data_IF_093151064283
#
_entry.id   IF_093151064283
#
_cell.length_a   1.000
_cell.length_b   1.000
_cell.length_c   1.000
_cell.angle_alpha   90.00
_cell.angle_beta   90.00
_cell.angle_gamma   90.00
#
_symmetry.space_group_name_H-M   'P 1'
#
loop_
_entity.id
_entity.type
_entity.pdbx_description
1 polymer ?
#
# COMPACT_ATOMS: atom_id res chain seq x y z
N UNK A 1 9.73 28.38 -7.45
CA UNK A 1 10.24 26.57 -7.72
C UNK A 1 9.51 26.39 -9.37
N UNK A 2 10.33 25.63 -9.95
CA UNK A 2 10.34 25.09 -11.07
C UNK A 2 8.67 25.00 -11.66
N UNK A 3 8.57 24.43 -12.64
CA UNK A 3 6.51 23.68 -13.17
C UNK A 3 7.46 22.36 -12.39
N UNK A 4 8.52 21.59 -12.83
CA UNK A 4 8.71 20.03 -12.66
C UNK A 4 8.80 19.89 -11.51
N UNK A 5 9.08 20.65 -10.40
CA UNK A 5 8.92 20.43 -8.46
C UNK A 5 7.22 20.41 -8.25
N UNK A 6 7.00 21.20 -8.83
CA UNK A 6 5.08 21.22 -8.48
C UNK A 6 4.46 20.20 -9.03
N UNK A 7 4.73 19.73 -10.07
CA UNK A 7 3.82 18.63 -10.51
C UNK A 7 4.39 17.72 -9.25
N UNK A 8 5.65 17.26 -9.32
CA UNK A 8 6.60 16.32 -8.54
C UNK A 8 6.02 15.98 -7.01
N UNK A 9 5.53 17.32 -6.14
CA UNK A 9 5.09 17.41 -5.18
C UNK A 9 3.82 16.78 -4.96
N UNK A 10 2.96 17.56 -6.09
CA UNK A 10 1.13 16.90 -6.26
C UNK A 10 1.03 15.79 -6.27
N UNK A 11 2.21 15.17 -7.39
CA UNK A 11 1.91 13.40 -7.78
C UNK A 11 2.38 12.81 -6.30
N UNK A 12 3.38 12.83 -5.64
CA UNK A 12 3.61 12.62 -4.49
C UNK A 12 2.24 12.60 -3.11
N UNK A 13 1.96 14.06 -3.28
CA UNK A 13 0.61 13.95 -2.31
C UNK A 13 -0.47 13.14 -3.05
N UNK A 14 -0.94 13.39 -4.34
CA UNK A 14 -1.70 12.12 -4.61
C UNK A 14 -1.53 10.73 -4.71
N UNK A 15 -0.23 10.42 -4.69
CA UNK A 15 0.57 9.31 -4.13
C UNK A 15 -0.15 8.24 -2.95
N UNK A 16 0.29 8.91 -2.18
CA UNK A 16 0.25 9.24 -0.83
C UNK A 16 -1.07 9.21 -0.44
N UNK A 17 -2.52 10.29 -1.28
CA UNK A 17 -4.12 9.71 -0.27
C UNK A 17 -4.57 9.00 -1.11
N UNK A 18 -4.07 8.45 -2.43
CA UNK A 18 -4.39 6.73 -2.96
C UNK A 18 -4.22 5.92 -2.51
N UNK A 19 -3.06 5.69 -1.57
CA UNK A 19 -2.52 4.50 -1.06
C UNK A 19 -3.35 4.53 0.37
N UNK A 20 -3.71 5.63 0.97
CA UNK A 20 -4.39 5.62 2.15
C UNK A 20 -6.05 5.32 2.16
N UNK A 21 -6.20 5.81 0.89
CA UNK A 21 -7.87 5.33 -0.04
C UNK A 21 -7.95 3.76 0.31
N UNK A 22 -6.94 3.66 -0.73
CA UNK A 22 -6.77 1.90 -0.89
C UNK A 22 -6.50 1.15 0.35
N UNK A 23 -5.41 1.39 0.97
CA UNK A 23 -5.73 0.59 2.63
C UNK A 23 -7.18 0.88 3.47
N UNK A 24 -7.63 1.74 3.41
CA UNK A 24 -8.86 1.80 4.09
C UNK A 24 -9.79 1.08 3.39
N UNK A 25 -10.00 1.02 1.98
CA UNK A 25 -11.07 0.00 1.26
C UNK A 25 -10.52 -1.17 1.44
N UNK A 26 -9.26 -1.87 1.14
CA UNK A 26 -8.98 -3.11 2.21
C UNK A 26 -8.88 -3.42 3.20
N UNK A 27 -8.44 -2.81 4.21
CA UNK A 27 -8.49 -3.37 4.98
C UNK A 27 -9.72 -3.35 6.37
N UNK A 28 -11.13 -2.45 5.38
CA UNK A 28 -12.22 -3.00 5.59
C UNK A 28 -13.04 -4.04 5.07
N UNK A 29 -12.40 -4.20 3.62
CA UNK A 29 -12.47 -5.50 2.91
C UNK A 29 -12.34 -6.82 3.36
N UNK A 30 -10.96 -6.71 3.77
CA UNK A 30 -10.56 -7.84 5.03
C UNK A 30 -10.92 -7.92 6.06
N UNK A 31 -11.35 -7.19 7.20
CA UNK A 31 -12.65 -7.00 8.12
C UNK A 31 -13.88 -8.34 7.69
N UNK A 32 -14.27 -7.42 6.86
CA UNK A 32 -15.68 -7.88 6.40
C UNK A 32 -15.89 -8.93 6.22
N UNK A 33 -15.01 -9.71 5.30
CA UNK A 33 -14.76 -10.76 4.10
C UNK A 33 -14.10 -11.88 4.93
N UNK A 34 -13.86 -11.87 6.11
CA UNK A 34 -12.09 -12.51 6.99
C UNK A 34 -13.07 -13.99 7.25
N UNK A 35 -14.02 -14.28 7.14
CA UNK A 35 -15.05 -15.56 7.32
C UNK A 35 -14.57 -16.43 5.65
N UNK A 36 -15.23 -15.83 4.68
CA UNK A 36 -14.40 -16.35 3.72
C UNK A 36 -13.63 -16.38 3.13
N UNK A 37 -12.82 -15.21 3.00
CA UNK A 37 -11.07 -15.70 2.92
C UNK A 37 -10.68 -16.97 3.60
N UNK A 38 -11.11 -17.41 4.30
CA UNK A 38 -10.68 -18.88 5.26
C UNK A 38 -10.40 -20.03 4.41
N UNK A 39 -11.58 -20.21 3.66
CA UNK A 39 -11.60 -20.77 2.64
C UNK A 39 -10.81 -21.00 1.29
N UNK A 40 -9.94 -19.84 1.27
CA UNK A 40 -9.29 -19.35 0.22
C UNK A 40 -7.53 -19.56 0.44
N UNK A 41 -7.40 -19.23 1.87
CA UNK A 41 -6.16 -18.90 2.53
C UNK A 41 -6.37 -19.72 3.98
N UNK A 42 -5.22 -20.95 4.75
CA UNK A 42 -5.24 -21.32 5.66
C UNK A 42 -5.05 -19.96 6.70
N UNK A 43 -5.92 -19.33 6.82
CA UNK A 43 -5.18 -18.16 7.94
C UNK A 43 -6.77 -18.39 9.10
N UNK A 44 -6.74 -18.14 9.91
CA UNK A 44 -7.46 -17.86 11.25
C UNK A 44 -8.46 -16.67 10.79
N UNK A 45 -9.52 -16.35 11.33
CA UNK A 45 -10.42 -15.47 10.74
C UNK A 45 -9.56 -13.82 12.08
N UNK A 46 -9.59 -14.54 13.14
CA UNK A 46 -9.37 -13.13 14.00
C UNK A 46 -7.67 -12.83 13.34
N UNK A 47 -6.87 -13.45 12.85
CA UNK A 47 -5.71 -12.80 12.07
C UNK A 47 -5.67 -11.71 10.98
N UNK A 48 -6.95 -12.60 10.68
CA UNK A 48 -7.57 -11.62 9.04
C UNK A 48 -8.09 -9.92 9.93
N UNK A 49 -9.17 -10.28 10.28
CA UNK A 49 -9.47 -8.87 11.28
C UNK A 49 -8.21 -8.19 11.53
N UNK A 50 -7.83 -8.68 12.18
CA UNK A 50 -6.28 -8.02 13.04
C UNK A 50 -5.27 -7.15 11.91
N UNK A 51 -5.09 -8.02 10.44
CA UNK A 51 -4.21 -7.44 9.78
C UNK A 51 -5.62 -5.97 9.11
N UNK A 52 -6.40 -6.35 8.89
CA UNK A 52 -7.73 -5.39 8.27
C UNK A 52 -7.61 -4.21 8.95
N UNK A 53 -7.88 -4.39 10.81
CA UNK A 53 -7.35 -3.44 11.69
C UNK A 53 -6.53 -2.31 11.69
N UNK A 54 -5.03 -2.97 11.52
CA UNK A 54 -4.25 -2.42 11.52
C UNK A 54 -3.72 -1.58 10.19
N UNK A 55 -4.29 -2.44 8.43
CA UNK A 55 -4.40 -1.90 7.50
C UNK A 55 -5.38 -0.02 7.37
N UNK A 56 -6.33 -0.38 8.09
CA UNK A 56 -7.13 0.87 8.21
C UNK A 56 -6.59 1.64 9.42
N UNK A 57 -5.72 1.74 9.70
CA UNK A 57 -4.91 2.54 11.18
C UNK A 57 -4.00 2.46 10.60
N UNK A 58 -3.30 1.93 9.72
CA UNK A 58 -2.31 2.56 8.87
C UNK A 58 -2.56 3.44 8.06
N UNK A 59 -3.71 3.90 7.22
CA UNK A 59 -4.16 4.78 6.23
C UNK A 59 -4.51 5.92 7.17
N UNK A 60 -4.76 5.90 8.36
CA UNK A 60 -5.08 7.23 8.88
C UNK A 60 -3.61 8.00 9.59
N UNK A 61 -2.38 6.88 9.50
CA UNK A 61 -1.14 6.90 9.92
C UNK A 61 -0.42 7.75 8.69
N UNK A 62 -0.58 7.55 7.10
CA UNK A 62 -0.43 8.25 6.25
C UNK A 62 -1.27 9.62 6.18
N UNK A 63 -2.16 9.79 6.48
CA UNK A 63 -2.77 10.94 6.67
C UNK A 63 -2.20 12.00 7.34
N UNK A 64 -1.83 11.44 8.48
CA UNK A 64 -1.07 11.99 9.70
C UNK A 64 0.20 12.50 9.42
N UNK A 65 1.12 11.36 9.06
CA UNK A 65 2.03 11.79 7.89
C UNK A 65 2.33 13.00 6.96
N UNK A 66 1.09 12.67 6.37
CA UNK A 66 0.82 14.16 5.34
C UNK A 66 0.95 15.70 5.88
N UNK A 67 0.21 15.48 7.00
CA UNK A 67 0.33 16.91 7.91
C UNK A 67 1.26 17.18 8.63
N UNK A 68 1.97 16.20 9.06
CA UNK A 68 3.50 16.45 10.39
C UNK A 68 4.37 16.20 10.01
N UNK A 69 5.04 15.82 8.48
CA UNK A 69 6.45 15.34 7.88
C UNK A 69 6.47 15.70 6.93
N UNK A 70 7.94 16.21 6.22
CA UNK A 70 8.13 16.91 5.23
C UNK A 70 7.54 14.98 3.85
N UNK A 71 6.97 15.98 2.82
CA UNK A 71 6.59 14.93 1.95
C UNK A 71 7.52 13.82 1.40
N UNK A 72 8.78 14.07 1.42
CA UNK A 72 9.68 13.26 1.08
C UNK A 72 10.21 12.49 2.25
N UNK A 73 10.33 12.68 3.47
CA UNK A 73 10.32 11.18 4.59
C UNK A 73 8.87 10.61 4.38
N UNK A 74 7.68 11.34 4.09
CA UNK A 74 6.65 10.45 4.04
C UNK A 74 6.32 9.64 2.80
N UNK A 75 6.63 9.86 1.97
CA UNK A 75 7.09 9.01 0.70
C UNK A 75 7.95 7.92 0.82
N UNK A 76 9.34 8.16 1.43
CA UNK A 76 10.16 7.30 1.72
C UNK A 76 9.62 6.26 2.19
N UNK A 77 8.95 6.82 3.84
CA UNK A 77 8.70 5.24 5.05
C UNK A 77 7.24 4.67 4.36
N UNK A 78 6.49 5.09 3.53
CA UNK A 78 5.38 4.14 3.18
C UNK A 78 5.77 3.83 1.48
N UNK A 79 6.71 4.08 0.82
CA UNK A 79 7.42 3.37 0.24
C UNK A 79 8.07 1.90 0.69
N UNK A 80 8.98 1.86 1.98
CA UNK A 80 9.13 0.92 2.06
C UNK A 80 8.38 0.30 2.70
N UNK A 81 7.20 0.84 3.57
CA UNK A 81 6.13 -0.50 4.34
C UNK A 81 5.14 -1.17 2.46
N UNK A 82 5.16 -0.54 1.58
CA UNK A 82 4.46 -1.01 0.74
C UNK A 82 5.68 -2.05 0.10
N UNK A 83 6.62 -2.13 0.21
CA UNK A 83 7.74 -2.87 -0.62
C UNK A 83 7.20 -4.49 0.45
N UNK A 84 7.58 -3.88 1.34
CA UNK A 84 7.42 -5.22 2.31
C UNK A 84 6.09 -5.79 2.58
N UNK A 85 4.97 -5.09 2.44
CA UNK A 85 4.07 -6.00 2.29
C UNK A 85 3.59 -6.14 1.21
N UNK A 86 3.99 -5.83 -0.14
CA UNK A 86 4.07 -6.49 -1.17
C UNK A 86 4.38 -7.77 -1.29
N UNK A 87 5.59 -7.86 -0.97
CA UNK A 87 6.53 -9.26 -0.42
C UNK A 87 6.10 -10.07 0.30
N UNK A 88 5.36 -9.61 1.51
CA UNK A 88 4.72 -10.61 2.80
C UNK A 88 3.29 -10.95 1.87
N UNK A 89 2.55 -9.79 1.09
CA UNK A 89 1.15 -10.74 0.52
C UNK A 89 1.68 -11.50 -1.09
N UNK A 90 2.86 -11.60 -0.74
CA UNK A 90 2.98 -12.28 -2.46
C UNK A 90 3.11 -13.74 -1.91
N UNK A 91 4.22 -13.56 -0.65
CA UNK A 91 4.62 -15.26 -0.29
C UNK A 91 3.25 -15.18 0.48
N UNK A 92 2.07 -15.12 1.27
CA UNK A 92 0.98 -15.64 1.36
C UNK A 92 0.13 -16.11 -0.06
N UNK A 93 0.48 -15.88 -1.29
CA UNK A 93 0.04 -16.78 -2.40
C UNK A 93 0.66 -18.03 -2.61
N UNK A 94 1.70 -18.40 -1.80
CA UNK A 94 2.03 -20.02 -2.06
C UNK A 94 1.01 -20.58 -1.12
N UNK A 95 0.62 -20.18 -0.25
CA UNK A 95 -0.68 -20.85 0.69
C UNK A 95 -2.03 -20.90 0.50
N UNK A 96 -2.30 -20.49 -0.93
CA UNK A 96 -3.86 -20.41 -1.38
C UNK A 96 -4.37 -21.44 -2.01
N UNK A 97 -5.39 -21.92 -2.19
CA UNK A 97 -5.84 -23.18 -1.89
C UNK A 97 -6.42 -23.46 -3.72
N UNK A 98 -6.66 -22.31 -4.56
CA UNK A 98 -7.10 -22.36 -5.74
C UNK A 98 -6.37 -21.54 -6.67
N UNK A 99 -5.90 -21.29 -7.77
CA UNK A 99 -5.36 -20.49 -8.66
C UNK A 99 -6.13 -19.31 -9.01
N UNK A 100 -7.57 -19.47 -8.51
CA UNK A 100 -8.10 -17.76 -8.80
C UNK A 100 -7.52 -17.00 -7.46
N UNK A 101 -7.47 -18.04 -5.84
CA UNK A 101 -7.19 -17.13 -5.15
C UNK A 101 -5.73 -16.56 -5.00
N UNK A 102 -4.95 -17.35 -5.67
CA UNK A 102 -3.24 -17.22 -6.06
C UNK A 102 -3.34 -15.88 -6.52
N UNK A 103 -4.15 -15.93 -8.10
CA UNK A 103 -3.98 -14.65 -8.89
C UNK A 103 -5.10 -13.62 -7.89
N UNK A 104 -5.60 -13.56 -7.33
CA UNK A 104 -6.56 -12.45 -6.42
C UNK A 104 -5.28 -11.73 -5.27
N UNK A 105 -4.88 -12.60 -4.93
CA UNK A 105 -3.53 -12.50 -3.67
C UNK A 105 -2.30 -11.87 -4.23
N UNK A 106 -2.14 -12.06 -5.46
CA UNK A 106 -0.95 -11.61 -6.43
C UNK A 106 -1.35 -9.84 -7.23
N UNK A 107 -2.81 -9.77 -7.36
CA UNK A 107 -3.60 -8.57 -7.53
C UNK A 107 -2.90 -7.91 -7.01
N UNK A 108 -3.16 -8.50 -5.32
CA UNK A 108 -3.09 -7.38 -4.12
C UNK A 108 -1.38 -6.74 -4.11
N UNK A 109 -0.78 -7.72 -4.25
CA UNK A 109 0.43 -7.48 -3.89
C UNK A 109 0.82 -6.38 -5.05
N UNK A 110 0.81 -6.86 -6.24
CA UNK A 110 1.16 -6.41 -7.62
C UNK A 110 0.38 -4.53 -7.28
N UNK A 111 -0.78 -4.33 -6.94
CA UNK A 111 -1.42 -3.34 -6.67
C UNK A 111 -0.23 -2.13 -5.59
N UNK A 112 0.12 -3.27 -4.46
CA UNK A 112 0.90 -2.47 -3.40
C UNK A 112 2.39 -2.43 -3.55
N UNK A 113 2.77 -2.86 -4.89
CA UNK A 113 3.97 -2.75 -5.22
C UNK A 113 4.01 -1.65 -6.54
N UNK A 114 2.99 -1.49 -7.03
CA UNK A 114 2.62 -0.02 -7.69
C UNK A 114 2.66 1.33 -6.99
N UNK A 115 2.03 1.06 -5.89
CA UNK A 115 2.06 2.35 -4.99
C UNK A 115 3.45 2.45 -4.67
N UNK A 116 4.04 1.25 -4.45
CA UNK A 116 5.55 1.96 -4.23
C UNK A 116 6.52 2.19 -4.84
N UNK A 117 6.67 1.66 -6.30
CA UNK A 117 7.28 2.18 -7.51
C UNK A 117 6.64 3.81 -7.54
N UNK A 118 5.29 4.68 -7.79
CA UNK A 118 4.85 5.59 -7.94
C UNK A 118 5.62 6.62 -7.04
N UNK A 119 5.96 6.40 -5.61
CA UNK A 119 6.41 6.49 -4.15
C UNK A 119 8.04 6.88 -5.17
N UNK A 120 8.36 5.84 -5.01
CA UNK A 120 9.79 5.52 -5.71
C UNK A 120 10.21 6.82 -7.26
N UNK A 121 9.32 7.05 -7.93
CA UNK A 121 9.55 8.06 -9.03
C UNK A 121 9.21 9.29 -8.17
N UNK A 122 8.33 9.31 -7.59
CA UNK A 122 7.90 10.75 -6.71
C UNK A 122 9.05 11.29 -5.89
N UNK A 123 9.91 10.54 -5.50
CA UNK A 123 11.35 10.93 -4.82
C UNK A 123 12.55 10.83 -5.89
N UNK A 124 12.93 10.21 -6.91
CA UNK A 124 13.95 10.34 -7.95
C UNK A 124 14.05 12.12 -7.79
N UNK A 125 15.34 12.18 -8.19
CA UNK A 125 15.77 13.21 -7.97
C UNK A 125 15.88 13.78 -9.71
N UNK A 126 15.40 15.29 -9.86
CA UNK A 126 15.16 15.62 -11.42
C UNK A 126 17.00 16.02 -11.67
N UNK A 127 16.93 15.74 -13.54
CA UNK A 127 17.84 15.83 -13.54
C UNK A 127 18.38 17.18 -13.53
N UNK A 128 19.67 18.00 -13.16
CA UNK A 128 19.79 19.36 -13.34
C UNK A 128 20.09 19.73 -14.25
N UNK A 129 19.65 19.87 -15.43
CA UNK A 129 20.45 20.16 -16.90
C UNK A 129 20.93 21.53 -16.35
N UNK A 130 22.42 21.29 -16.47
CA UNK A 130 23.27 22.69 -16.83
C UNK A 130 22.87 23.79 -17.29
#
# INVERSE_FOLDING_TARGET
MTPRRINRDRLGRWSLRLDAGYCTVLGVALVCSSGWITHGLPLPPPLIVVIGVAVVIWAAGIVWMLKRLSLSLALRVVMVANTVAAIAVGLVSVAAATPLVVIAVLAVAIDIALFAVSQAVALRPSPQLP
#
